data_IF_167146110200
#
_entry.id   IF_167146110200
#
_cell.length_a   1.000
_cell.length_b   1.000
_cell.length_c   1.000
_cell.angle_alpha   90.00
_cell.angle_beta   90.00
_cell.angle_gamma   90.00
#
_symmetry.space_group_name_H-M   'P 1'
#
loop_
_entity.id
_entity.type
_entity.pdbx_description
1 polymer ?
#
# COMPACT_ATOMS: atom_id res chain seq x y z
N UNK A 1 27.45 -20.43 -26.53
CA UNK A 1 27.42 -21.06 -24.88
C UNK A 1 27.02 -20.07 -24.27
N UNK A 2 25.57 -20.09 -23.38
CA UNK A 2 25.77 -19.59 -22.70
C UNK A 2 25.49 -19.94 -21.11
N UNK A 3 25.22 -18.63 -20.56
CA UNK A 3 25.41 -19.25 -19.08
C UNK A 3 23.63 -18.70 -18.50
N UNK A 4 22.73 -19.40 -18.25
CA UNK A 4 21.98 -19.36 -16.99
C UNK A 4 22.45 -19.13 -16.21
N UNK A 5 21.96 -18.17 -15.33
CA UNK A 5 21.56 -18.51 -13.61
C UNK A 5 20.79 -17.30 -13.15
N UNK A 6 19.66 -18.78 -12.57
CA UNK A 6 18.89 -18.81 -11.36
C UNK A 6 18.60 -17.46 -10.74
N UNK A 7 17.62 -16.48 -11.10
CA UNK A 7 16.97 -16.19 -10.20
C UNK A 7 15.18 -16.83 -9.71
N UNK A 8 16.17 -17.28 -8.56
CA UNK A 8 15.60 -17.40 -7.67
C UNK A 8 15.88 -17.36 -5.77
N UNK A 9 14.85 -16.82 -4.97
CA UNK A 9 15.37 -16.81 -3.56
C UNK A 9 15.45 -15.28 -3.54
N UNK A 10 14.50 -14.58 -3.64
CA UNK A 10 14.04 -13.53 -2.12
C UNK A 10 12.85 -12.81 -2.08
N UNK A 11 11.94 -13.80 -2.06
CA UNK A 11 10.26 -13.78 -2.18
C UNK A 11 9.43 -13.76 -0.63
N UNK A 12 10.18 -14.00 0.67
CA UNK A 12 9.84 -14.17 1.60
C UNK A 12 10.15 -13.43 2.77
N UNK A 13 10.09 -12.43 2.99
CA UNK A 13 9.85 -11.44 3.88
C UNK A 13 9.10 -10.33 4.18
N UNK A 14 7.87 -10.48 3.19
CA UNK A 14 6.53 -9.56 3.32
C UNK A 14 5.95 -10.35 2.90
N UNK A 15 5.16 -11.17 3.50
CA UNK A 15 3.67 -12.00 3.02
C UNK A 15 2.84 -11.10 2.96
N UNK A 16 2.14 -10.22 1.82
CA UNK A 16 1.08 -9.68 1.28
C UNK A 16 0.46 -10.13 0.00
N UNK A 17 0.01 -11.04 0.22
CA UNK A 17 -0.56 -11.53 -1.33
C UNK A 17 -0.87 -10.38 -2.15
N UNK A 18 -0.68 -10.01 -3.32
CA UNK A 18 -1.65 -9.15 -4.33
C UNK A 18 -2.53 -8.94 -4.95
N UNK A 19 -3.30 -9.86 -4.24
CA UNK A 19 -4.89 -10.31 -4.42
C UNK A 19 -6.05 -9.94 -3.02
N UNK A 20 -6.29 -8.63 -2.71
CA UNK A 20 -7.21 -7.91 -2.33
C UNK A 20 -7.68 -6.31 -2.47
N UNK A 21 -8.23 -6.46 -3.19
CA UNK A 21 -9.25 -4.97 -3.47
C UNK A 21 -9.83 -4.84 -2.18
N UNK A 22 -9.15 -4.49 -1.58
CA UNK A 22 -9.97 -3.93 -0.15
C UNK A 22 -9.46 -2.00 -0.16
N UNK A 23 -10.68 -1.36 -0.53
CA UNK A 23 -10.56 -0.44 -0.17
C UNK A 23 -9.93 0.63 0.52
N UNK A 24 -9.37 1.25 -0.70
CA UNK A 24 -8.44 2.48 -0.67
C UNK A 24 -8.36 3.33 0.73
N UNK A 25 -9.61 3.43 1.39
CA UNK A 25 -10.12 4.56 1.91
C UNK A 25 -9.48 3.96 3.63
N UNK A 26 -9.03 2.91 3.57
CA UNK A 26 -8.60 1.92 4.55
C UNK A 26 -7.03 3.07 5.17
N UNK A 27 -6.48 3.54 4.06
CA UNK A 27 -4.87 3.54 4.36
C UNK A 27 -4.43 5.38 4.34
N UNK A 28 -5.47 6.26 4.23
CA UNK A 28 -6.06 7.59 4.32
C UNK A 28 -6.05 8.22 5.60
N UNK A 29 -6.45 7.31 6.38
CA UNK A 29 -6.49 7.17 8.37
C UNK A 29 -5.35 7.24 8.89
N UNK A 30 -4.21 6.89 8.41
CA UNK A 30 -2.99 7.39 9.40
C UNK A 30 -2.19 8.43 9.38
N UNK A 31 -2.75 9.12 8.82
CA UNK A 31 -2.32 11.09 8.47
C UNK A 31 -3.05 11.28 8.73
N UNK A 32 -4.05 11.71 9.95
CA UNK A 32 -4.77 12.70 10.78
C UNK A 32 -5.04 12.51 11.75
N UNK A 33 -4.10 12.81 12.42
CA UNK A 33 -4.97 13.47 13.80
C UNK A 33 -3.69 14.04 14.82
N UNK A 34 -3.72 14.91 15.04
CA UNK A 34 -3.53 15.69 16.21
C UNK A 34 -2.76 16.74 16.27
N UNK A 35 -3.30 17.83 15.62
CA UNK A 35 -2.44 19.42 16.02
C UNK A 35 -3.10 20.35 14.73
N UNK A 36 -4.35 20.94 15.55
CA UNK A 36 -4.48 21.87 15.47
C UNK A 36 -6.41 22.31 15.10
N UNK A 37 -6.82 22.14 16.35
CA UNK A 37 -7.97 22.76 16.68
C UNK A 37 -8.00 24.51 17.08
N UNK A 38 -8.19 25.22 15.85
CA UNK A 38 -9.20 26.26 16.10
C UNK A 38 -10.23 26.22 14.90
N UNK A 39 -11.29 26.69 15.78
CA UNK A 39 -12.60 26.94 15.32
C UNK A 39 -12.65 28.15 14.00
N UNK A 40 -12.69 27.96 12.64
CA UNK A 40 -13.13 29.31 12.13
C UNK A 40 -14.81 28.75 10.98
N UNK A 41 -15.87 29.33 11.78
CA UNK A 41 -16.82 29.01 10.35
C UNK A 41 -16.54 29.03 9.49
N UNK A 42 -17.06 28.31 8.28
CA UNK A 42 -16.75 28.75 7.08
C UNK A 42 -17.73 29.61 6.51
N UNK A 43 -17.60 30.70 5.80
CA UNK A 43 -18.45 31.66 4.71
C UNK A 43 -18.90 30.89 4.24
N UNK A 44 -20.45 31.04 3.65
CA UNK A 44 -21.40 30.57 2.87
C UNK A 44 -20.79 31.02 1.44
N UNK A 45 -20.16 30.02 0.40
CA UNK A 45 -19.46 30.27 -0.46
C UNK A 45 -20.61 30.02 -1.58
N UNK A 46 -20.91 30.60 -2.93
CA UNK A 46 -22.37 30.28 -4.13
C UNK A 46 -22.36 29.15 -4.56
N UNK A 47 -23.22 28.62 -4.18
CA UNK A 47 -23.97 27.19 -4.93
C UNK A 47 -23.26 26.90 -6.38
N UNK A 48 -22.33 25.67 -5.60
CA UNK A 48 -21.49 24.91 -6.80
C UNK A 48 -23.11 24.44 -7.68
N UNK A 49 -22.60 24.16 -8.89
CA UNK A 49 -23.21 22.98 -9.94
C UNK A 49 -23.77 22.36 -9.67
N UNK A 50 -24.47 21.60 -9.43
CA UNK A 50 -24.60 20.15 -9.20
C UNK A 50 -23.99 19.43 -10.24
N UNK A 51 -23.35 18.56 -9.90
CA UNK A 51 -23.09 17.57 -10.82
C UNK A 51 -23.85 16.72 -11.22
N UNK A 52 -24.40 16.69 -12.32
CA UNK A 52 -25.45 16.23 -12.79
C UNK A 52 -25.44 14.70 -12.34
N UNK A 53 -26.81 14.56 -11.55
CA UNK A 53 -26.56 12.93 -11.34
C UNK A 53 -26.47 12.17 -12.58
N UNK A 54 -25.96 10.70 -11.99
CA UNK A 54 -25.36 9.92 -12.86
C UNK A 54 -27.30 9.57 -13.92
N UNK A 55 -27.13 9.72 -14.92
CA UNK A 55 -28.16 9.41 -15.75
C UNK A 55 -29.04 8.84 -15.55
N UNK A 56 -29.94 8.24 -15.00
CA UNK A 56 -31.05 7.09 -14.59
C UNK A 56 -30.88 5.87 -15.64
N UNK A 57 -29.93 5.06 -15.29
CA UNK A 57 -30.07 3.63 -16.37
C UNK A 57 -30.70 2.98 -17.25
N UNK A 58 -30.74 2.93 -18.06
CA UNK A 58 -32.29 1.89 -18.23
C UNK A 58 -32.62 1.28 -17.64
N UNK A 59 -33.37 1.17 -17.48
CA UNK A 59 -33.89 -0.32 -16.03
C UNK A 59 -33.89 -1.72 -17.59
N UNK A 60 -33.48 -1.65 -18.55
CA UNK A 60 -33.09 -2.97 -18.97
C UNK A 60 -31.62 -3.39 -18.73
N UNK A 61 -30.73 -3.04 -17.91
CA UNK A 61 -29.29 -3.21 -17.02
C UNK A 61 -29.90 -3.59 -15.74
N UNK A 62 -31.13 -3.28 -15.22
CA UNK A 62 -31.51 -3.41 -13.48
C UNK A 62 -30.79 -4.70 -13.63
N UNK A 63 -31.61 -5.83 -13.62
CA UNK A 63 -30.83 -7.44 -13.30
C UNK A 63 -29.48 -7.19 -13.24
N UNK A 64 -28.91 -7.13 -14.76
CA UNK A 64 -27.32 -7.10 -14.72
C UNK A 64 -26.58 -6.77 -13.52
N UNK A 65 -26.79 -5.28 -13.07
CA UNK A 65 -26.50 -4.43 -12.36
C UNK A 65 -26.25 -5.09 -10.92
N UNK A 66 -28.10 -5.60 -10.56
CA UNK A 66 -28.08 -6.53 -9.07
C UNK A 66 -27.11 -7.86 -9.10
N UNK A 67 -27.09 -8.30 -10.19
CA UNK A 67 -25.97 -9.77 -9.96
C UNK A 67 -24.84 -9.69 -9.88
N UNK A 68 -24.64 -8.14 -10.29
CA UNK A 68 -22.97 -7.73 -10.45
C UNK A 68 -22.56 -7.26 -9.36
N UNK A 69 -23.55 -7.04 -8.40
CA UNK A 69 -23.55 -6.19 -6.79
C UNK A 69 -23.28 -7.10 -5.93
N UNK A 70 -24.31 -8.21 -6.50
CA UNK A 70 -24.11 -9.78 -5.90
C UNK A 70 -22.60 -10.45 -5.87
N UNK A 71 -21.75 -10.22 -6.51
CA UNK A 71 -20.54 -10.97 -6.99
C UNK A 71 -21.22 -12.03 -8.41
N UNK A 72 -22.05 -12.19 -8.77
CA UNK A 72 -22.52 -13.34 -9.65
C UNK A 72 -22.38 -12.70 -10.87
N UNK A 73 -20.88 -12.69 -11.01
CA UNK A 73 -20.79 -11.98 -12.67
C UNK A 73 -20.67 -12.78 -13.69
N UNK A 74 -20.87 -14.44 -13.93
CA UNK A 74 -20.93 -14.78 -14.70
C UNK A 74 -22.32 -14.89 -15.20
N UNK A 75 -23.52 -14.69 -14.67
CA UNK A 75 -24.59 -14.30 -14.62
C UNK A 75 -25.08 -13.17 -15.04
N UNK A 76 -24.17 -12.53 -14.67
CA UNK A 76 -24.38 -10.72 -15.17
C UNK A 76 -24.15 -10.67 -16.48
N UNK A 77 -22.81 -11.14 -17.41
CA UNK A 77 -22.48 -11.06 -18.39
C UNK A 77 -23.63 -11.83 -19.36
N UNK A 78 -24.12 -13.18 -18.94
CA UNK A 78 -24.95 -13.69 -19.68
C UNK A 78 -26.30 -12.80 -19.83
N UNK A 79 -26.48 -12.65 -19.01
CA UNK A 79 -28.00 -11.13 -19.02
C UNK A 79 -27.61 -10.05 -20.04
N UNK A 80 -26.44 -9.85 -19.48
CA UNK A 80 -25.88 -8.68 -20.73
C UNK A 80 -25.78 -9.10 -22.13
N UNK A 81 -25.03 -10.21 -22.50
CA UNK A 81 -25.49 -10.69 -23.99
C UNK A 81 -26.85 -11.14 -24.25
N UNK A 82 -27.36 -11.84 -23.38
CA UNK A 82 -28.75 -11.92 -24.12
C UNK A 82 -29.19 -10.33 -24.25
N UNK A 83 -28.86 -9.50 -24.03
CA UNK A 83 -29.50 -8.60 -25.10
C UNK A 83 -28.70 -7.45 -25.89
N UNK A 84 -27.42 -8.05 -25.92
CA UNK A 84 -26.57 -7.48 -26.87
C UNK A 84 -27.10 -8.77 -28.15
N UNK A 85 -27.45 -9.81 -27.81
CA UNK A 85 -28.01 -10.60 -29.06
C UNK A 85 -29.41 -10.24 -29.89
N UNK A 86 -30.19 -9.37 -28.93
CA UNK A 86 -31.88 -8.97 -29.44
C UNK A 86 -31.44 -7.17 -30.00
N UNK A 87 -30.28 -6.70 -29.36
CA UNK A 87 -29.97 -5.62 -30.16
C UNK A 87 -28.29 -5.23 -29.84
N UNK A 88 -27.65 -5.22 -30.56
CA UNK A 88 -26.83 -4.90 -30.27
C UNK A 88 -26.12 -3.48 -30.17
N UNK A 89 -27.12 -2.59 -30.21
CA UNK A 89 -27.14 -1.09 -30.61
C UNK A 89 -27.62 -0.17 -29.46
N UNK A 90 -27.94 -1.20 -28.63
CA UNK A 90 -28.46 -0.82 -27.17
C UNK A 90 -27.67 -0.04 -26.23
N UNK A 91 -28.47 1.14 -26.16
CA UNK A 91 -26.93 2.34 -25.58
C UNK A 91 -26.87 2.49 -24.00
N UNK A 92 -25.83 2.32 -24.04
CA UNK A 92 -24.94 2.02 -22.65
C UNK A 92 -24.50 0.71 -22.59
N UNK A 93 -25.13 -0.26 -23.44
CA UNK A 93 -24.66 -1.63 -23.02
C UNK A 93 -22.88 -2.09 -23.20
N UNK A 94 -21.74 -1.20 -24.07
CA UNK A 94 -20.56 -1.22 -24.20
C UNK A 94 -20.05 -0.92 -22.87
N UNK A 95 -20.95 -0.07 -22.04
CA UNK A 95 -20.26 0.15 -20.96
C UNK A 95 -20.48 -0.70 -19.85
N UNK A 96 -21.89 -0.84 -19.88
CA UNK A 96 -22.34 -2.24 -18.40
C UNK A 96 -21.48 -3.73 -19.35
N UNK A 97 -21.15 -3.99 -20.25
CA UNK A 97 -20.41 -5.03 -20.64
C UNK A 97 -18.82 -5.03 -19.44
N UNK A 98 -18.16 -3.80 -20.42
CA UNK A 98 -17.07 -3.67 -19.92
C UNK A 98 -16.97 -3.56 -18.42
N UNK A 99 -17.93 -2.69 -18.02
CA UNK A 99 -18.21 -2.83 -16.22
C UNK A 99 -17.81 -4.36 -15.57
N UNK A 100 -18.29 -5.27 -16.21
CA UNK A 100 -18.91 -6.60 -15.97
C UNK A 100 -17.55 -7.45 -15.92
N UNK A 101 -17.00 -7.33 -16.63
CA UNK A 101 -15.55 -7.90 -17.56
C UNK A 101 -14.34 -7.25 -16.56
N UNK A 102 -14.61 -5.99 -16.31
CA UNK A 102 -13.46 -5.29 -15.31
C UNK A 102 -14.00 -5.58 -13.70
N UNK A 103 -14.87 -6.13 -13.47
CA UNK A 103 -15.24 -6.28 -11.89
C UNK A 103 -14.70 -7.87 -12.16
N UNK A 104 -15.03 -9.06 -13.13
CA UNK A 104 -14.45 -10.39 -13.49
C UNK A 104 -13.14 -10.28 -13.50
N UNK A 105 -12.18 -9.20 -13.74
CA UNK A 105 -10.49 -8.73 -13.95
C UNK A 105 -10.36 -9.61 -15.32
N UNK A 106 -11.22 -9.41 -16.23
CA UNK A 106 -11.02 -10.05 -17.64
C UNK A 106 -10.81 -8.90 -18.50
N UNK A 107 -9.77 -8.50 -18.23
CA UNK A 107 -9.24 -6.71 -18.49
C UNK A 107 -8.84 -6.96 -20.51
N UNK A 108 -8.74 -7.82 -21.12
CA UNK A 108 -8.59 -7.96 -22.89
C UNK A 108 -10.29 -7.86 -23.17
N UNK A 109 -11.69 -8.42 -22.35
CA UNK A 109 -12.51 -8.40 -22.94
C UNK A 109 -12.95 -7.02 -22.80
N UNK A 110 -13.04 -6.42 -21.07
CA UNK A 110 -13.17 -4.87 -20.56
C UNK A 110 -12.75 -3.88 -21.54
N UNK A 111 -11.32 -3.91 -21.85
CA UNK A 111 -10.83 -2.69 -23.13
C UNK A 111 -11.37 -3.01 -24.33
N UNK A 112 -11.84 -4.20 -24.50
CA UNK A 112 -12.55 -4.63 -26.01
C UNK A 112 -13.99 -3.87 -25.66
N UNK A 113 -15.15 -3.97 -24.79
CA UNK A 113 -16.15 -3.24 -24.70
C UNK A 113 -16.14 -2.01 -24.40
N UNK A 114 -15.02 -1.23 -23.41
CA UNK A 114 -14.63 0.14 -22.92
C UNK A 114 -14.46 0.98 -24.28
N UNK A 115 -13.39 0.07 -24.90
CA UNK A 115 -13.29 1.00 -26.50
C UNK A 115 -14.78 1.67 -27.06
N UNK A 116 -15.77 0.70 -27.49
CA UNK A 116 -16.85 0.55 -27.97
C UNK A 116 -17.39 2.26 -27.32
N UNK A 117 -17.36 1.61 -25.72
CA UNK A 117 -18.39 2.65 -25.00
C UNK A 117 -17.97 4.02 -25.12
N UNK A 118 -16.52 4.43 -24.95
CA UNK A 118 -15.55 5.91 -25.30
C UNK A 118 -15.71 6.40 -26.80
N UNK A 119 -16.11 5.32 -27.56
CA UNK A 119 -15.87 5.86 -28.65
C UNK A 119 -17.84 6.29 -29.17
N UNK A 120 -18.51 5.54 -28.74
CA UNK A 120 -19.94 6.07 -28.62
C UNK A 120 -20.15 7.46 -28.09
N UNK A 121 -19.17 7.76 -26.73
CA UNK A 121 -19.40 8.84 -25.96
C UNK A 121 -18.07 8.92 -25.91
N UNK A 122 -17.56 10.13 -26.30
CA UNK A 122 -16.23 10.47 -25.99
C UNK A 122 -16.29 11.28 -24.23
N UNK A 123 -17.11 11.63 -23.89
CA UNK A 123 -17.33 12.87 -22.58
C UNK A 123 -17.87 11.52 -21.36
N UNK A 124 -17.97 10.72 -21.58
CA UNK A 124 -18.67 9.84 -20.47
C UNK A 124 -17.52 9.59 -19.87
N UNK A 125 -17.19 9.94 -18.36
CA UNK A 125 -16.21 9.94 -17.59
C UNK A 125 -15.82 8.58 -16.90
N UNK A 126 -17.08 7.64 -16.71
CA UNK A 126 -16.66 6.31 -16.06
C UNK A 126 -16.13 5.29 -16.85
N UNK A 127 -16.79 5.51 -18.50
CA UNK A 127 -16.48 4.36 -19.89
C UNK A 127 -15.03 4.90 -19.43
N UNK A 128 -14.15 6.52 -19.80
CA UNK A 128 -12.58 6.38 -19.84
C UNK A 128 -11.74 5.90 -18.78
N UNK A 129 -12.44 6.08 -17.24
CA UNK A 129 -11.88 6.06 -16.39
C UNK A 129 -11.83 4.35 -15.87
N UNK A 130 -12.97 3.74 -16.63
CA UNK A 130 -12.48 2.51 -16.31
C UNK A 130 -11.75 1.20 -17.48
N UNK A 131 -11.67 2.06 -18.66
CA UNK A 131 -11.00 2.01 -19.90
C UNK A 131 -9.39 2.47 -19.34
N UNK A 132 -9.12 3.38 -18.88
CA UNK A 132 -7.83 3.41 -18.14
C UNK A 132 -7.10 1.98 -16.78
N UNK A 133 -8.22 1.95 -16.51
CA UNK A 133 -7.99 1.51 -15.43
C UNK A 133 -7.60 -0.27 -15.76
N UNK A 134 -8.70 -0.55 -16.61
CA UNK A 134 -8.58 -1.83 -17.60
C UNK A 134 -7.53 -2.19 -18.09
N UNK A 135 -6.39 -1.26 -18.48
CA UNK A 135 -5.53 -1.01 -19.27
C UNK A 135 -4.16 -1.04 -18.26
N UNK A 136 -4.21 -0.24 -17.29
CA UNK A 136 -3.31 -0.57 -15.85
C UNK A 136 -3.41 -2.33 -15.64
N UNK A 137 -4.12 -2.37 -14.60
CA UNK A 137 -4.44 -3.47 -14.53
C UNK A 137 -3.96 -4.55 -15.57
N UNK A 138 -4.43 -4.36 -16.88
CA UNK A 138 -3.78 -5.61 -17.97
C UNK A 138 -2.54 -5.38 -17.85
N UNK A 139 -1.51 -4.55 -17.49
CA UNK A 139 -0.61 -4.49 -18.02
C UNK A 139 0.44 -3.76 -18.95
N UNK A 140 -0.56 -2.45 -19.29
CA UNK A 140 -0.43 -1.48 -20.25
C UNK A 140 -0.15 -0.11 -19.63
N UNK A 141 0.62 0.01 -19.11
CA UNK A 141 0.32 1.26 -18.66
C UNK A 141 0.56 2.61 -19.10
N UNK A 142 1.14 2.06 -20.35
CA UNK A 142 1.28 3.62 -21.22
C UNK A 142 0.09 3.63 -21.91
N UNK A 143 -0.97 3.08 -22.66
CA UNK A 143 -2.26 3.48 -23.07
C UNK A 143 -3.13 3.93 -22.22
N UNK A 144 -2.95 3.17 -20.88
CA UNK A 144 -3.65 4.14 -19.65
C UNK A 144 -3.44 5.23 -19.29
N UNK A 145 -2.47 5.80 -19.21
CA UNK A 145 -1.71 7.49 -19.11
C UNK A 145 -2.90 7.99 -19.53
N UNK A 146 -2.59 8.55 -20.91
CA UNK A 146 -3.53 9.56 -21.92
C UNK A 146 -5.33 9.40 -21.72
N UNK A 147 -5.48 8.15 -20.83
CA UNK A 147 -6.88 8.16 -20.29
C UNK A 147 -7.40 8.60 -18.58
N UNK A 148 -6.34 7.88 -18.24
CA UNK A 148 -6.52 9.12 -17.05
C UNK A 148 -5.69 10.10 -16.62
N UNK A 149 -5.03 10.99 -17.53
CA UNK A 149 -5.06 12.43 -17.75
C UNK A 149 -6.10 12.94 -18.38
N UNK A 150 -6.96 12.57 -18.95
CA UNK A 150 -8.17 12.95 -19.41
C UNK A 150 -9.19 12.47 -18.07
N UNK A 151 -9.40 12.09 -17.68
CA UNK A 151 -9.99 11.74 -16.14
C UNK A 151 -9.79 12.83 -15.39
N UNK A 152 -8.38 13.06 -15.06
CA UNK A 152 -7.70 13.88 -14.15
C UNK A 152 -8.20 15.40 -14.45
N UNK A 153 -8.25 15.89 -15.88
CA UNK A 153 -9.04 16.90 -16.63
C UNK A 153 -10.81 17.38 -16.12
N UNK A 154 -10.92 16.32 -16.27
CA UNK A 154 -12.89 16.93 -15.50
C UNK A 154 -12.90 17.33 -14.28
N UNK A 155 -12.27 17.00 -13.30
CA UNK A 155 -11.86 17.30 -11.91
C UNK A 155 -11.45 18.30 -11.77
N UNK A 156 -11.96 19.47 -10.89
CA UNK A 156 -11.61 20.54 -10.39
C UNK A 156 -10.25 20.17 -8.84
N UNK A 157 -10.53 18.90 -8.04
CA UNK A 157 -10.16 18.23 -7.42
C UNK A 157 -9.27 16.96 -8.19
N UNK A 158 -8.31 16.43 -7.77
CA UNK A 158 -7.82 15.38 -8.00
C UNK A 158 -8.92 14.10 -7.79
N UNK A 159 -9.32 12.93 -9.07
CA UNK A 159 -9.79 12.03 -8.27
C UNK A 159 -8.56 11.09 -7.87
N UNK A 160 -9.07 10.60 -6.86
CA UNK A 160 -7.45 10.17 -5.79
C UNK A 160 -7.26 9.07 -6.38
N UNK A 161 -8.44 8.20 -6.99
CA UNK A 161 -7.97 6.81 -7.58
C UNK A 161 -7.18 7.12 -8.41
N UNK A 162 -8.08 7.68 -9.64
CA UNK A 162 -6.96 7.83 -11.24
C UNK A 162 -5.82 8.82 -10.83
N UNK A 163 -5.48 9.62 -9.77
CA UNK A 163 -4.54 10.34 -9.70
C UNK A 163 -3.34 9.08 -9.29
N UNK A 164 -3.71 8.45 -8.40
CA UNK A 164 -2.54 7.19 -7.64
C UNK A 164 -2.39 6.29 -8.76
N UNK A 165 -3.10 5.92 -9.71
CA UNK A 165 -2.70 4.51 -10.67
C UNK A 165 -1.73 5.63 -11.78
N UNK A 166 -2.22 6.53 -12.61
CA UNK A 166 -1.30 7.78 -13.29
C UNK A 166 -0.25 7.55 -12.59
N UNK A 167 0.25 7.90 -11.21
CA UNK A 167 1.65 7.94 -11.21
C UNK A 167 2.27 6.76 -10.70
N UNK A 168 1.62 5.69 -10.61
CA UNK A 168 2.40 4.74 -10.78
C UNK A 168 2.50 4.24 -12.54
N UNK A 169 1.37 4.46 -13.23
CA UNK A 169 2.06 4.32 -14.42
C UNK A 169 2.81 5.37 -15.04
N UNK A 170 3.21 6.26 -14.21
CA UNK A 170 4.08 6.86 -15.20
C UNK A 170 5.87 6.50 -14.48
N UNK A 171 5.45 6.05 -13.09
CA UNK A 171 6.52 5.49 -12.61
C UNK A 171 7.07 3.99 -13.89
N UNK A 172 6.19 3.41 -14.09
CA UNK A 172 6.35 2.16 -14.59
C UNK A 172 7.21 2.08 -16.39
N UNK A 173 6.56 3.42 -16.41
CA UNK A 173 6.82 4.24 -17.90
C UNK A 173 8.25 5.16 -17.79
N UNK A 174 8.93 5.00 -16.42
CA UNK A 174 9.78 6.08 -15.93
C UNK A 174 9.99 7.57 -16.41
N UNK A 175 8.76 7.74 -16.59
CA UNK A 175 8.08 9.50 -15.89
C UNK A 175 8.15 10.02 -14.95
N UNK A 176 9.34 9.92 -14.42
CA UNK A 176 8.83 10.20 -12.86
C UNK A 176 8.80 11.61 -12.68
N UNK A 177 9.20 12.31 -13.34
CA UNK A 177 8.20 14.04 -12.80
C UNK A 177 7.20 13.82 -13.13
N UNK A 178 6.83 13.44 -14.16
CA UNK A 178 5.20 13.15 -14.36
C UNK A 178 4.34 12.60 -13.14
N UNK A 179 5.34 11.32 -12.83
CA UNK A 179 4.31 11.06 -11.22
C UNK A 179 4.80 11.88 -10.48
N UNK A 180 5.30 12.50 -10.07
CA UNK A 180 5.44 12.80 -8.61
C UNK A 180 4.54 14.68 -9.01
N UNK A 181 3.85 14.88 -10.54
CA UNK A 181 3.01 15.89 -10.47
C UNK A 181 1.73 15.48 -10.23
N UNK A 182 1.32 13.96 -10.73
CA UNK A 182 0.39 13.49 -10.28
C UNK A 182 0.11 13.50 -8.88
N UNK A 183 1.27 13.18 -8.24
CA UNK A 183 1.20 12.57 -6.21
C UNK A 183 0.95 13.80 -6.07
N UNK A 184 1.64 14.97 -6.51
CA UNK A 184 1.54 16.10 -5.66
C UNK A 184 -0.04 16.87 -5.93
N UNK A 185 -0.21 16.94 -7.00
CA UNK A 185 -2.18 16.86 -7.40
C UNK A 185 -2.98 16.17 -6.45
N UNK A 186 -2.51 14.68 -6.24
CA UNK A 186 -2.87 13.60 -5.06
C UNK A 186 -3.63 14.04 -3.61
N UNK A 187 -2.14 14.83 -3.54
CA UNK A 187 -2.02 15.25 -2.13
C UNK A 187 -2.50 16.43 -1.51
N UNK A 188 -2.83 17.83 -3.06
CA UNK A 188 -2.93 18.90 -2.83
C UNK A 188 -1.92 19.30 -2.24
N UNK A 189 -0.15 19.50 -3.00
CA UNK A 189 0.59 19.79 -2.68
C UNK A 189 1.43 20.64 -3.77
N UNK A 190 2.28 21.54 -3.35
CA UNK A 190 2.57 22.50 -4.41
C UNK A 190 3.80 21.20 -5.30
N UNK A 191 4.20 21.49 -6.75
CA UNK A 191 4.67 20.10 -7.57
C UNK A 191 5.93 20.12 -7.31
N UNK A 192 6.41 21.45 -6.88
CA UNK A 192 8.04 21.05 -6.42
C UNK A 192 8.25 21.37 -5.13
N UNK A 193 7.58 20.70 -4.24
CA UNK A 193 7.47 21.12 -2.97
C UNK A 193 8.22 20.02 -2.35
N UNK A 194 9.44 19.92 -0.82
CA UNK A 194 10.00 18.77 -0.72
C UNK A 194 9.04 17.54 -0.49
N UNK A 195 7.38 17.98 0.12
CA UNK A 195 6.22 17.27 0.25
C UNK A 195 6.30 16.42 -1.07
N UNK A 196 6.16 17.21 -2.22
CA UNK A 196 5.99 16.53 -3.65
C UNK A 196 7.39 14.93 -3.42
N UNK A 197 8.33 15.44 -3.49
CA UNK A 197 9.69 14.58 -3.64
C UNK A 197 9.66 13.81 -2.95
N UNK A 198 9.07 13.50 -1.29
CA UNK A 198 8.78 13.00 -0.13
C UNK A 198 7.56 11.93 -1.03
N UNK A 199 6.51 12.03 -0.95
CA UNK A 199 5.53 11.09 -1.43
C UNK A 199 6.19 10.53 -2.78
N UNK A 200 6.92 11.15 -3.87
CA UNK A 200 6.96 10.01 -4.79
C UNK A 200 8.30 8.96 -4.48
N UNK A 201 9.00 9.88 -3.94
CA UNK A 201 10.53 8.69 -3.57
C UNK A 201 9.72 7.56 -2.71
N UNK A 202 8.62 7.56 -1.60
CA UNK A 202 7.83 6.74 -1.21
C UNK A 202 7.22 5.61 -2.15
N UNK A 203 6.46 6.16 -3.27
CA UNK A 203 5.67 5.37 -4.10
C UNK A 203 6.67 4.55 -4.80
N UNK A 204 8.03 5.16 -4.89
CA UNK A 204 9.12 4.47 -6.03
C UNK A 204 10.00 3.90 -5.14
N UNK A 205 9.81 3.73 -4.15
CA UNK A 205 10.24 2.72 -2.90
C UNK A 205 9.23 1.25 -3.43
N UNK A 206 8.27 1.14 -2.94
CA UNK A 206 7.20 0.72 -2.95
C UNK A 206 6.84 -0.30 -4.22
N UNK A 207 7.70 0.18 -5.45
CA UNK A 207 7.31 -0.25 -6.42
C UNK A 207 8.85 -1.01 -6.70
N UNK A 208 9.96 -0.88 -5.89
CA UNK A 208 11.31 -1.26 -6.09
C UNK A 208 12.12 -0.76 -6.78
N UNK A 209 12.15 1.18 -7.03
CA UNK A 209 12.72 2.10 -7.60
C UNK A 209 13.47 2.06 -6.92
N UNK A 210 14.33 1.91 -6.59
CA UNK A 210 15.44 2.08 -4.85
C UNK A 210 16.43 3.74 -5.04
N UNK A 211 16.99 3.53 -6.12
CA UNK A 211 18.03 4.48 -7.29
C UNK A 211 17.35 5.58 -6.99
N UNK A 212 16.47 5.83 -7.23
CA UNK A 212 15.27 6.87 -8.02
C UNK A 212 14.72 7.26 -6.90
N UNK A 213 14.37 6.47 -5.81
CA UNK A 213 13.50 6.85 -4.78
C UNK A 213 14.78 7.38 -3.37
N UNK A 214 15.79 6.75 -4.04
CA UNK A 214 17.00 7.30 -2.57
C UNK A 214 17.17 9.04 -3.71
N UNK A 215 17.16 9.34 -4.56
CA UNK A 215 17.48 10.40 -5.52
C UNK A 215 16.31 11.80 -4.89
N UNK A 216 14.96 11.03 -5.14
CA UNK A 216 14.02 11.70 -4.84
C UNK A 216 13.71 12.07 -3.18
N UNK A 217 14.15 11.36 -2.32
CA UNK A 217 13.80 11.85 -1.20
C UNK A 217 15.22 12.68 -0.60
N UNK A 218 16.45 12.74 -1.33
CA UNK A 218 17.32 13.65 -0.97
C UNK A 218 17.09 14.63 -0.99
N UNK A 219 16.71 14.95 -2.70
CA UNK A 219 15.75 16.27 -2.76
C UNK A 219 14.79 16.46 -2.05
N UNK A 220 14.05 15.78 -1.37
CA UNK A 220 13.22 16.44 -0.61
C UNK A 220 14.01 16.69 0.40
N UNK A 221 14.88 15.67 1.14
CA UNK A 221 15.62 16.61 2.32
C UNK A 221 16.79 18.21 2.01
N UNK A 222 17.07 18.20 0.79
CA UNK A 222 17.68 19.68 0.38
C UNK A 222 16.55 20.95 0.52
N UNK A 223 15.74 20.67 -0.07
CA UNK A 223 14.28 20.84 -0.14
C UNK A 223 13.80 21.77 1.59
N UNK A 224 13.74 20.84 2.31
CA UNK A 224 13.13 21.04 3.85
C UNK A 224 13.84 19.83 4.21
N UNK A 225 14.99 20.12 5.08
CA UNK A 225 15.66 19.47 6.01
C UNK A 225 14.86 19.17 7.11
N UNK A 226 13.57 19.78 7.63
CA UNK A 226 12.78 19.30 8.89
C UNK A 226 11.53 19.01 8.38
N UNK A 227 11.37 17.82 7.23
CA UNK A 227 10.36 17.95 6.35
C UNK A 227 9.97 16.24 7.55
N UNK A 228 9.18 16.14 7.92
CA UNK A 228 8.49 14.87 8.55
C UNK A 228 8.72 13.79 8.06
N UNK A 229 9.20 13.05 8.37
CA UNK A 229 9.58 11.23 7.78
C UNK A 229 10.28 11.53 6.51
N UNK A 230 11.00 12.53 5.75
CA UNK A 230 12.01 12.41 4.79
C UNK A 230 12.90 11.45 5.15
N UNK A 231 13.68 11.91 6.53
CA UNK A 231 15.05 11.10 7.26
C UNK A 231 14.04 9.95 7.53
N UNK A 232 12.99 9.36 8.23
CA UNK A 232 12.61 8.39 8.23
C UNK A 232 12.50 7.05 6.91
N UNK A 233 12.28 7.83 5.82
CA UNK A 233 12.30 6.92 4.36
C UNK A 233 13.69 7.05 4.24
N UNK A 234 14.61 7.91 4.21
CA UNK A 234 15.98 7.64 3.80
C UNK A 234 16.96 6.03 4.66
N UNK A 235 16.15 6.34 5.97
CA UNK A 235 17.12 5.60 6.62
C UNK A 235 16.27 3.92 6.47
N UNK A 236 14.89 3.71 5.98
CA UNK A 236 14.58 2.55 5.58
C UNK A 236 14.96 1.77 4.34
N UNK A 237 15.39 3.20 3.75
CA UNK A 237 15.93 3.13 1.98
C UNK A 237 17.77 2.24 2.35
N UNK A 238 18.27 2.84 3.64
CA UNK A 238 19.43 2.44 3.59
C UNK A 238 19.61 0.98 4.38
N UNK A 239 18.67 0.77 4.88
CA UNK A 239 18.81 -0.56 6.29
C UNK A 239 18.06 -1.55 4.50
N UNK A 240 17.31 -1.60 3.81
CA UNK A 240 16.83 -2.24 2.60
C UNK A 240 18.05 -2.87 2.11
N UNK A 241 19.40 -1.39 1.87
CA UNK A 241 20.52 -1.57 1.08
C UNK A 241 21.56 -2.13 1.77
N UNK A 242 21.37 -2.66 3.12
CA UNK A 242 21.88 -3.09 4.16
C UNK A 242 23.21 -2.22 4.66
N UNK A 243 23.13 -0.64 4.32
CA UNK A 243 23.78 0.09 4.76
C UNK A 243 23.38 0.84 6.58
N UNK A 244 23.45 0.02 6.96
CA UNK A 244 23.05 0.01 8.64
C UNK A 244 23.21 1.32 9.17
N UNK A 245 24.68 2.03 9.53
CA UNK A 245 25.58 2.92 9.83
C UNK A 245 24.55 4.22 9.32
N UNK A 246 24.22 4.35 8.08
CA UNK A 246 23.61 5.58 7.53
C UNK A 246 22.40 5.40 8.02
N UNK A 247 21.59 4.55 7.64
CA UNK A 247 20.35 4.25 8.25
C UNK A 247 20.02 4.96 9.80
N UNK A 248 20.58 4.46 11.18
CA UNK A 248 20.98 4.86 11.95
C UNK A 248 20.95 6.58 12.14
N UNK A 249 21.96 7.08 11.45
CA UNK A 249 21.77 8.63 11.61
C UNK A 249 20.38 8.93 10.49
N UNK A 250 20.03 8.25 9.92
CA UNK A 250 18.72 9.17 9.60
C UNK A 250 17.42 9.05 10.28
N UNK A 251 17.80 7.84 10.77
CA UNK A 251 16.44 7.82 11.99
C UNK A 251 16.86 8.63 13.59
N UNK A 252 17.44 8.88 13.78
CA UNK A 252 18.13 10.01 14.80
C UNK A 252 17.99 11.35 14.24
N UNK A 253 17.99 11.91 13.48
CA UNK A 253 17.44 12.92 13.19
C UNK A 253 16.18 12.75 12.67
N UNK A 254 15.79 11.92 12.08
CA UNK A 254 13.73 11.96 12.11
C UNK A 254 13.09 11.81 14.07
N UNK A 255 13.65 11.45 14.69
CA UNK A 255 13.74 11.42 16.03
C UNK A 255 13.69 13.20 17.05
N UNK A 256 14.69 13.51 16.41
CA UNK A 256 14.97 15.24 16.03
C UNK A 256 13.90 16.09 15.87
N UNK A 257 13.49 15.85 14.97
CA UNK A 257 12.49 16.38 14.09
C UNK A 257 11.24 16.00 14.74
N UNK A 258 10.44 14.66 14.94
CA UNK A 258 9.48 13.58 15.45
C UNK A 258 9.70 12.69 16.40
N UNK A 259 9.75 13.55 17.59
CA UNK A 259 9.74 12.14 18.99
C UNK A 259 8.68 11.25 19.31
N UNK A 260 8.00 11.69 18.56
CA UNK A 260 6.20 11.23 18.89
C UNK A 260 6.30 9.48 18.03
N UNK A 261 7.36 9.47 16.79
CA UNK A 261 7.10 8.83 15.95
C UNK A 261 7.52 7.41 16.84
N UNK A 262 6.35 6.30 16.68
CA UNK A 262 7.20 4.90 17.30
C UNK A 262 7.75 4.34 16.37
N UNK A 263 7.51 4.14 15.11
CA UNK A 263 8.26 3.58 14.15
C UNK A 263 9.26 4.24 13.53
N UNK A 264 9.93 4.92 13.65
CA UNK A 264 11.27 5.38 13.65
C UNK A 264 12.19 4.51 14.99
N UNK A 265 11.48 4.73 15.87
CA UNK A 265 12.02 3.96 17.03
C UNK A 265 12.14 2.52 16.56
N UNK A 266 10.86 1.73 16.15
CA UNK A 266 11.21 0.49 16.39
C UNK A 266 11.96 -0.31 15.06
N UNK A 267 12.10 0.97 13.75
CA UNK A 267 13.07 0.65 13.07
C UNK A 267 14.77 1.25 12.99
N UNK A 268 14.68 2.02 14.11
CA UNK A 268 15.92 2.46 14.87
C UNK A 268 16.39 0.69 15.79
N UNK A 269 15.34 0.60 16.38
CA UNK A 269 16.20 -0.59 17.25
C UNK A 269 16.48 -1.79 16.33
N UNK A 270 15.64 -1.86 15.45
CA UNK A 270 16.08 -3.23 13.97
C UNK A 270 17.46 -2.92 13.57
N UNK A 271 18.09 -1.76 13.34
CA UNK A 271 19.33 -1.28 12.67
C UNK A 271 20.27 -1.27 13.84
N UNK A 272 19.79 -1.32 15.49
CA UNK A 272 21.09 -1.68 16.25
C UNK A 272 21.09 -2.93 16.51
N UNK A 273 19.83 -3.80 16.36
CA UNK A 273 20.18 -5.20 16.71
C UNK A 273 20.81 -5.77 15.55
N UNK A 274 20.99 -5.49 14.30
CA UNK A 274 21.51 -5.87 13.11
C UNK A 274 23.20 -5.28 13.46
N UNK A 275 23.47 -4.40 14.44
CA UNK A 275 25.15 -4.76 14.82
C UNK A 275 25.28 -4.60 15.97
N UNK A 276 24.37 -5.31 16.56
CA UNK A 276 24.97 -5.96 17.68
C UNK A 276 24.71 -5.25 19.10
N UNK A 277 24.05 -4.04 18.73
CA UNK A 277 23.76 -2.98 20.29
C UNK A 277 22.80 -3.18 20.21
N UNK A 278 22.62 -4.44 21.25
CA UNK A 278 21.28 -4.91 21.90
C UNK A 278 20.84 -4.36 23.17
N UNK A 279 21.73 -3.11 23.82
CA UNK A 279 20.84 -2.36 25.00
C UNK A 279 20.47 -1.18 24.15
N UNK A 280 21.14 -0.65 22.95
CA UNK A 280 20.48 0.61 22.06
C UNK A 280 18.98 0.20 21.73
N UNK A 281 19.13 -1.46 21.44
CA UNK A 281 17.96 -1.90 20.71
C UNK A 281 16.80 -1.43 21.79
N UNK A 282 16.87 -2.20 23.19
CA UNK A 282 16.18 -2.47 24.17
C UNK A 282 15.82 -1.16 24.79
N UNK A 283 16.52 -0.01 24.45
CA UNK A 283 16.54 1.03 25.06
C UNK A 283 14.85 2.05 24.01
N UNK A 284 15.26 2.07 22.86
CA UNK A 284 14.49 2.67 21.60
C UNK A 284 13.24 1.84 21.81
N UNK A 285 13.07 0.25 21.41
CA UNK A 285 12.23 -0.42 22.00
C UNK A 285 11.05 -0.28 22.66
N UNK A 286 11.65 0.29 24.24
CA UNK A 286 10.87 0.86 25.27
C UNK A 286 9.98 2.03 25.18
N UNK A 287 10.75 2.44 24.23
CA UNK A 287 10.01 3.79 23.58
C UNK A 287 8.66 3.65 22.61
N UNK A 288 9.26 2.83 21.63
CA UNK A 288 8.27 2.37 20.60
C UNK A 288 7.22 1.83 20.74
N UNK A 289 7.11 1.22 22.28
CA UNK A 289 6.03 0.29 22.95
C UNK A 289 5.03 1.43 24.19
N UNK A 290 5.98 2.33 24.80
CA UNK A 290 5.39 3.27 24.97
C UNK A 290 4.36 4.36 24.29
N UNK A 291 4.97 4.63 23.19
CA UNK A 291 4.14 5.27 21.92
C UNK A 291 3.11 4.28 21.15
N UNK A 292 3.45 3.45 20.79
CA UNK A 292 2.43 2.84 20.32
C UNK A 292 2.41 0.67 21.10
N UNK A 293 2.08 0.35 21.95
CA UNK A 293 1.36 -0.47 22.68
C UNK A 293 0.66 -1.33 21.78
N UNK A 294 0.12 -1.36 20.71
CA UNK A 294 -0.49 -1.93 19.64
C UNK A 294 -0.20 -2.82 18.76
N UNK A 295 0.93 -3.02 18.47
CA UNK A 295 1.53 -2.51 16.77
C UNK A 295 2.87 -4.09 18.17
N UNK A 296 2.49 -5.64 17.22
CA UNK A 296 3.33 -6.70 17.56
C UNK A 296 4.48 -6.73 17.32
N UNK A 297 4.97 -5.71 16.39
CA UNK A 297 6.20 -5.93 15.58
C UNK A 297 7.53 -5.42 16.60
N UNK A 298 7.22 -4.43 17.61
CA UNK A 298 8.24 -3.78 18.62
C UNK A 298 8.62 -5.19 19.81
N UNK A 299 7.29 -5.82 20.08
CA UNK A 299 7.11 -6.71 21.24
C UNK A 299 8.36 -8.15 20.48
N UNK A 300 7.75 -8.84 19.02
CA UNK A 300 8.75 -9.65 18.73
C UNK A 300 9.95 -9.18 18.50
N UNK A 301 10.23 -7.89 18.26
CA UNK A 301 11.78 -7.50 18.09
C UNK A 301 12.45 -7.15 19.31
N UNK A 302 11.60 -6.98 20.63
CA UNK A 302 12.26 -7.02 21.84
C UNK A 302 12.28 -8.51 22.78
N UNK A 303 11.46 -9.54 22.32
CA UNK A 303 11.98 -10.92 22.69
C UNK A 303 13.28 -11.37 22.11
N UNK A 304 13.61 -11.25 20.85
CA UNK A 304 14.49 -11.44 19.99
C UNK A 304 16.02 -10.66 20.90
N UNK A 305 15.56 -9.17 20.80
CA UNK A 305 16.84 -8.77 21.60
C UNK A 305 17.33 -9.03 22.89
N UNK A 306 16.19 -9.22 23.82
CA UNK A 306 16.41 -10.11 24.98
C UNK A 306 17.11 -11.45 24.84
N UNK A 307 16.84 -12.25 24.15
CA UNK A 307 17.39 -13.57 23.76
C UNK A 307 18.79 -13.89 23.84
N UNK A 308 19.17 -12.80 22.72
CA UNK A 308 20.71 -12.17 21.88
C UNK A 308 21.29 -11.70 23.53
N UNK A 309 20.77 -11.06 24.79
CA UNK A 309 21.23 -10.69 25.95
C UNK A 309 21.49 -11.94 26.60
N UNK A 310 20.77 -13.06 26.60
CA UNK A 310 20.59 -13.84 27.36
C UNK A 310 19.28 -13.59 28.53
N UNK A 311 18.52 -12.63 28.25
CA UNK A 311 17.35 -12.32 29.01
C UNK A 311 16.21 -13.09 29.05
N UNK A 312 16.40 -14.73 29.09
CA UNK A 312 15.11 -15.68 28.24
C UNK A 312 13.59 -15.17 29.05
N UNK A 313 13.73 -15.14 30.77
CA UNK A 313 12.53 -14.80 31.09
C UNK A 313 11.65 -13.30 30.54
N UNK A 314 12.53 -12.52 30.16
CA UNK A 314 12.06 -11.06 29.91
C UNK A 314 11.59 -11.26 28.60
N UNK A 315 12.01 -11.64 27.41
CA UNK A 315 11.94 -12.42 26.18
C UNK A 315 10.76 -13.05 25.84
N UNK A 316 10.25 -14.69 26.97
CA UNK A 316 9.57 -14.87 27.11
C UNK A 316 8.04 -14.08 27.00
N UNK A 317 7.97 -13.18 28.52
CA UNK A 317 6.91 -12.53 28.42
C UNK A 317 6.42 -11.22 27.32
N UNK A 318 7.82 -10.98 26.67
CA UNK A 318 7.94 -9.86 25.43
C UNK A 318 6.94 -10.28 24.09
N UNK A 319 7.80 -12.06 23.88
CA UNK A 319 6.87 -12.73 22.89
C UNK A 319 5.47 -13.13 23.63
N UNK A 320 5.46 -13.50 24.63
CA UNK A 320 3.71 -14.04 24.60
C UNK A 320 2.55 -12.83 25.00
N UNK A 321 3.17 -11.30 25.36
CA UNK A 321 2.02 -10.11 24.98
C UNK A 321 2.07 -10.38 23.29
N UNK A 322 3.50 -10.15 22.66
CA UNK A 322 3.03 -10.43 21.15
C UNK A 322 1.91 -10.95 20.17
N UNK A 323 1.69 -12.76 20.91
CA UNK A 323 1.21 -13.61 20.29
C UNK A 323 -0.11 -13.68 21.10
N UNK A 324 -0.45 -12.53 22.41
CA UNK A 324 -1.75 -12.51 23.27
C UNK A 324 -2.63 -11.26 21.63
N UNK A 325 -1.77 -10.91 21.07
CA UNK A 325 -2.04 -9.71 20.35
C UNK A 325 -2.28 -10.30 18.52
N UNK A 326 -1.50 -11.24 18.29
CA UNK A 326 -1.55 -12.07 17.13
C UNK A 326 -1.30 -13.20 17.17
N UNK A 327 -2.15 -14.06 18.06
CA UNK A 327 -2.41 -15.74 17.88
C UNK A 327 -1.99 -16.69 16.69
N UNK A 328 -1.87 -15.92 15.45
CA UNK A 328 -1.51 -16.79 14.43
C UNK A 328 -0.56 -16.21 13.69
N UNK A 329 0.63 -15.64 14.33
CA UNK A 329 1.52 -15.39 14.03
C UNK A 329 2.76 -16.49 14.37
N UNK A 330 2.96 -17.34 13.10
CA UNK A 330 3.57 -17.67 13.12
C UNK A 330 5.55 -17.69 13.80
N UNK A 331 6.11 -17.00 13.50
CA UNK A 331 7.16 -16.01 13.80
C UNK A 331 7.45 -16.08 15.18
N UNK A 332 6.71 -15.26 15.85
CA UNK A 332 6.11 -15.16 17.19
C UNK A 332 6.29 -16.72 18.03
N UNK A 333 5.58 -17.71 17.92
CA UNK A 333 5.02 -19.19 18.24
C UNK A 333 6.67 -19.74 18.02
N UNK A 334 7.58 -19.70 16.69
CA UNK A 334 8.52 -20.50 17.01
C UNK A 334 9.61 -19.75 17.81
N UNK A 335 9.75 -18.01 17.77
CA UNK A 335 10.72 -17.25 18.91
C UNK A 335 10.26 -17.75 19.92
N UNK A 336 9.39 -17.99 20.66
CA UNK A 336 8.55 -18.75 22.06
C UNK A 336 9.25 -20.12 22.34
N UNK A 337 9.24 -20.94 21.64
CA UNK A 337 9.76 -22.02 21.41
C UNK A 337 11.58 -22.09 21.52
N UNK A 338 11.73 -21.43 20.49
CA UNK A 338 12.98 -20.54 20.49
C UNK A 338 13.74 -20.65 22.37
N UNK A 339 13.05 -19.24 23.27
CA UNK A 339 13.14 -18.87 24.08
C UNK A 339 13.21 -20.21 25.28
N UNK A 340 11.99 -20.67 25.07
CA UNK A 340 11.76 -22.07 25.98
C UNK A 340 12.77 -22.91 25.92
N UNK A 341 13.56 -23.21 25.08
CA UNK A 341 14.56 -24.04 24.90
C UNK A 341 15.46 -23.72 25.22
N UNK A 342 16.06 -22.57 25.34
CA UNK A 342 17.33 -22.16 26.21
C UNK A 342 17.06 -21.55 28.10
N UNK A 343 15.36 -21.87 28.09
CA UNK A 343 15.65 -21.73 29.47
C UNK A 343 15.37 -23.44 29.85
N UNK A 344 15.72 -24.61 29.33
CA UNK A 344 15.35 -25.68 29.43
C UNK A 344 14.10 -26.57 29.74
N UNK A 345 13.08 -25.50 29.01
CA UNK A 345 11.48 -25.57 29.44
C UNK A 345 11.11 -26.52 27.81
N UNK A 346 11.71 -27.62 27.76
CA UNK A 346 11.34 -28.63 26.30
C UNK A 346 10.00 -29.01 26.08
N UNK A 347 8.87 -29.26 27.33
CA UNK A 347 7.51 -29.78 27.01
C UNK A 347 6.92 -27.89 26.17
N UNK A 348 6.92 -26.40 26.87
CA UNK A 348 6.52 -25.49 26.16
C UNK A 348 7.37 -25.52 25.14
N UNK A 349 8.91 -25.75 24.71
CA UNK A 349 9.68 -25.55 23.56
C UNK A 349 8.56 -25.98 22.29
N UNK A 350 8.05 -27.47 22.54
CA UNK A 350 7.83 -28.35 21.20
C UNK A 350 6.66 -27.62 21.53
N UNK A 351 5.30 -27.56 22.33
CA UNK A 351 4.42 -26.94 22.24
C UNK A 351 4.10 -25.76 21.06
N UNK A 352 4.54 -25.03 21.42
CA UNK A 352 5.35 -23.74 20.83
C UNK A 352 5.69 -24.13 19.10
N UNK A 353 6.96 -24.70 19.22
CA UNK A 353 7.57 -25.20 17.70
C UNK A 353 6.23 -25.60 16.97
N UNK A 354 5.70 -26.48 17.41
CA UNK A 354 4.61 -27.51 16.57
C UNK A 354 3.62 -26.30 16.34
N UNK A 355 3.15 -25.44 17.00
CA UNK A 355 2.14 -24.69 16.78
C UNK A 355 2.75 -23.61 16.17
N UNK A 356 4.29 -23.25 15.71
CA UNK A 356 4.98 -22.52 14.65
C UNK A 356 4.28 -23.04 12.93
N UNK A 357 4.72 -24.81 13.17
CA UNK A 357 4.42 -24.99 11.82
C UNK A 357 3.51 -25.01 11.50
N UNK A 358 2.72 -25.38 12.35
CA UNK A 358 0.97 -25.78 12.23
C UNK A 358 0.54 -24.35 10.74
N UNK A 359 0.51 -22.72 12.18
CA UNK A 359 0.59 -21.71 11.55
C UNK A 359 0.84 -21.34 10.00
N UNK A 360 2.41 -22.13 9.94
CA UNK A 360 3.24 -21.64 8.90
C UNK A 360 2.43 -22.59 7.61
N UNK A 361 1.78 -23.93 7.77
CA UNK A 361 1.86 -24.96 6.98
C UNK A 361 0.20 -24.23 6.29
N UNK A 362 -0.75 -23.49 7.77
CA UNK A 362 -1.74 -22.85 7.15
C UNK A 362 -1.94 -21.66 6.03
N UNK A 363 -0.90 -21.06 6.12
CA UNK A 363 -0.57 -19.88 5.67
C UNK A 363 0.08 -19.87 3.96
N UNK A 364 0.64 -21.01 4.06
CA UNK A 364 1.14 -21.45 2.21
C UNK A 364 1.26 -22.76 2.76
N UNK A 365 -0.46 -23.44 1.88
CA UNK A 365 -0.93 -24.23 1.80
C UNK A 365 0.09 -24.52 0.12
N UNK A 366 0.67 -25.95 0.27
CA UNK A 366 1.24 -26.57 -1.27
C UNK A 366 0.73 -26.43 -1.81
#
# INVERSE_FOLDING_TARGET
MQPTMEAKHISSVWGIPVWRTASLAAFLWAFSARGLAQQQTPPEGPSTPSAKAPSSAPAEFAQARKLTQQGKLDEAIAELQSIESRDPSTKGLALEMGAAYYKKSDFPKAIEYLKKATKADPANSEATQLLGLSYYLGGHPAEAIPLLEKVQGWYSRANVDAAYILGICYIQTKNYDQARHAFAKMFDVPQDSAASYLFTARMLLRQEYDPVAEEYARKAVTLDPKLPLVHFLLGELYLFKSRVPEAIAEFQKELAINPGHAATYYKLADAYSRVQRFEEAERVLQRSIWLDATSTGPYILMGKVLEKKGEFDLAVRALQRAATMDPNNPTTHHLLGQAFRDMGKEEEAESELKLAEELQTKQNPR
#
